data_IF_362650241218
#
_entry.id   IF_362650241218
#
_cell.length_a   1.000
_cell.length_b   1.000
_cell.length_c   1.000
_cell.angle_alpha   90.00
_cell.angle_beta   90.00
_cell.angle_gamma   90.00
#
_symmetry.space_group_name_H-M   'P 1'
#
loop_
_entity.id
_entity.type
_entity.pdbx_description
1 polymer ?
#
# COMPACT_ATOMS: atom_id res chain seq x y z
N UNK A 1 -22.89 -19.86 10.98
CA UNK A 1 -22.96 -18.56 11.36
C UNK A 1 -22.58 -17.68 10.00
N UNK A 2 -22.98 -17.05 8.76
CA UNK A 2 -22.89 -16.57 8.15
C UNK A 2 -22.14 -15.36 8.50
N UNK A 3 -20.96 -14.57 8.41
CA UNK A 3 -20.86 -13.35 8.67
C UNK A 3 -21.70 -12.86 8.08
N UNK A 4 -22.19 -11.28 8.43
CA UNK A 4 -23.00 -10.44 7.82
C UNK A 4 -21.83 -9.82 6.81
N UNK A 5 -22.29 -9.60 5.59
CA UNK A 5 -21.12 -9.08 4.84
C UNK A 5 -20.91 -7.93 5.07
N UNK A 6 -19.90 -6.96 4.98
CA UNK A 6 -19.63 -5.82 5.66
C UNK A 6 -19.40 -5.14 4.58
N UNK A 7 -19.85 -3.47 4.62
CA UNK A 7 -20.20 -2.69 3.47
C UNK A 7 -19.01 -2.34 3.46
N UNK A 8 -18.09 -1.99 2.46
CA UNK A 8 -17.21 -1.23 1.57
C UNK A 8 -17.54 -0.34 1.60
N UNK A 9 -16.71 1.05 1.91
CA UNK A 9 -17.28 2.43 1.31
C UNK A 9 -16.84 2.50 -0.28
N UNK A 10 -17.61 3.12 -1.09
CA UNK A 10 -17.57 3.23 -2.23
C UNK A 10 -16.25 4.05 -3.01
N UNK A 11 -15.58 4.99 -2.22
CA UNK A 11 -14.85 5.79 -2.23
C UNK A 11 -13.26 4.86 -1.88
N UNK A 12 -13.37 3.65 -1.26
CA UNK A 12 -11.94 2.49 -0.82
C UNK A 12 -12.20 1.67 -2.32
N UNK A 13 -13.15 1.14 -2.52
CA UNK A 13 -13.61 0.48 -4.10
C UNK A 13 -12.75 1.27 -4.92
N UNK A 14 -13.53 2.27 -5.12
CA UNK A 14 -12.80 3.08 -6.43
C UNK A 14 -11.42 3.25 -6.29
N UNK A 15 -10.71 3.88 -5.12
CA UNK A 15 -9.61 3.97 -5.07
C UNK A 15 -8.69 2.78 -5.44
N UNK A 16 -9.17 1.51 -5.34
CA UNK A 16 -8.44 -0.02 -5.08
C UNK A 16 -8.29 0.14 -6.73
N UNK A 17 -9.60 0.59 -7.17
CA UNK A 17 -9.44 0.34 -8.90
C UNK A 17 -8.53 1.12 -9.71
N UNK A 18 -8.50 2.24 -9.72
CA UNK A 18 -7.46 3.36 -9.71
C UNK A 18 -6.59 3.06 -9.27
N UNK A 19 -5.76 2.46 -8.35
CA UNK A 19 -4.43 2.08 -8.19
C UNK A 19 -4.31 0.68 -9.13
N UNK A 20 -4.87 -0.73 -9.23
CA UNK A 20 -4.77 -1.44 -10.15
C UNK A 20 -4.26 -0.90 -11.26
N UNK A 21 -5.06 0.36 -12.00
CA UNK A 21 -5.12 0.52 -13.47
C UNK A 21 -4.07 1.65 -12.79
N UNK A 22 -3.50 2.25 -12.34
CA UNK A 22 -2.58 3.20 -12.76
C UNK A 22 -0.93 2.12 -12.24
N UNK A 23 -0.95 1.49 -11.16
CA UNK A 23 0.41 0.61 -11.29
C UNK A 23 0.36 -0.38 -11.23
N UNK A 24 -0.83 -0.89 -12.20
CA UNK A 24 -1.00 -2.22 -12.51
C UNK A 24 -0.89 -3.13 -11.92
N UNK A 25 -1.36 -2.86 -10.49
CA UNK A 25 -1.00 -4.18 -9.59
C UNK A 25 -2.14 -5.34 -9.87
N UNK A 26 -1.31 -6.56 -9.89
CA UNK A 26 -2.53 -7.92 -10.27
C UNK A 26 -3.66 -7.88 -8.89
N UNK A 27 -3.22 -6.88 -7.49
CA UNK A 27 -3.96 -7.26 -6.66
C UNK A 27 -3.44 -5.90 -5.96
N UNK A 28 -5.17 -5.46 -5.26
CA UNK A 28 -5.13 -4.62 -4.15
C UNK A 28 -5.97 -5.18 -2.84
N UNK A 29 -5.10 -5.52 -1.69
CA UNK A 29 -5.68 -5.67 -0.27
C UNK A 29 -6.07 -4.79 0.43
N UNK A 30 -7.27 -4.96 1.21
CA UNK A 30 -8.43 -4.33 1.96
C UNK A 30 -7.76 -4.97 3.46
N UNK A 31 -7.60 -4.01 4.37
CA UNK A 31 -8.03 -4.68 5.63
C UNK A 31 -8.26 -2.90 6.56
N UNK A 32 -9.26 -3.16 7.80
CA UNK A 32 -9.33 -2.43 8.67
C UNK A 32 -8.55 -1.80 8.95
N UNK A 33 -7.12 -2.02 9.50
CA UNK A 33 -6.08 -1.41 10.06
C UNK A 33 -5.41 -0.68 8.91
N UNK A 34 -4.84 -1.26 8.11
CA UNK A 34 -3.96 -0.10 7.20
C UNK A 34 -4.55 0.52 5.94
N UNK A 35 -6.02 -0.02 6.35
CA UNK A 35 -6.47 0.67 4.87
C UNK A 35 -6.53 -0.42 3.34
N UNK A 36 -6.42 0.39 2.37
CA UNK A 36 -5.70 -0.08 1.11
C UNK A 36 -4.37 -0.44 0.76
N UNK A 37 -3.77 -1.70 0.52
CA UNK A 37 -2.45 -1.65 0.16
C UNK A 37 -2.23 -2.90 -0.69
N UNK A 38 -0.92 -3.08 -0.96
CA UNK A 38 0.05 -3.68 -1.81
C UNK A 38 1.26 -4.05 -2.08
N UNK A 39 1.29 -5.13 -2.37
CA UNK A 39 2.99 -5.52 -2.60
C UNK A 39 3.65 -4.49 -3.81
N UNK A 40 4.97 -3.66 -3.33
CA UNK A 40 5.36 -3.05 -4.63
C UNK A 40 5.97 -4.13 -5.77
N UNK A 41 5.64 -3.34 -7.03
CA UNK A 41 5.82 -4.53 -8.00
C UNK A 41 7.73 -5.03 -8.11
N UNK A 42 7.66 -5.59 -8.40
CA UNK A 42 9.11 -6.50 -8.66
C UNK A 42 10.02 -6.30 -7.15
N UNK A 43 9.42 -5.72 -6.38
CA UNK A 43 10.00 -5.72 -5.01
C UNK A 43 9.30 -6.58 -3.42
N UNK A 44 9.96 -6.71 -2.28
CA UNK A 44 9.29 -7.13 -1.19
C UNK A 44 8.80 -6.51 -0.40
N UNK A 45 9.00 -4.78 -0.47
CA UNK A 45 8.54 -4.03 0.19
C UNK A 45 6.50 -3.52 -0.20
N UNK A 46 5.95 -3.78 0.69
CA UNK A 46 4.60 -3.42 1.11
C UNK A 46 4.37 -2.01 1.22
N UNK A 47 3.29 -1.51 0.37
CA UNK A 47 2.84 -0.44 0.54
C UNK A 47 1.77 0.20 0.88
N UNK A 48 1.48 0.71 2.50
CA UNK A 48 -0.16 1.13 2.69
C UNK A 48 -0.12 2.18 2.28
N UNK A 49 -1.61 1.81 1.46
CA UNK A 49 -2.09 2.91 0.94
C UNK A 49 -3.14 3.98 2.09
N UNK A 50 -3.36 3.37 3.20
CA UNK A 50 -4.95 3.43 4.20
C UNK A 50 -6.11 3.93 3.05
N UNK A 51 -6.58 5.07 3.13
CA UNK A 51 -8.50 5.08 3.13
C UNK A 51 -8.57 5.36 1.67
N UNK A 52 -8.06 5.98 0.70
CA UNK A 52 -7.78 5.89 -0.69
C UNK A 52 -7.71 7.34 -0.90
N UNK A 53 -8.29 8.29 -0.05
CA UNK A 53 -8.10 9.68 -0.25
C UNK A 53 -6.35 9.93 -0.66
N UNK A 54 -6.23 11.66 -0.98
CA UNK A 54 -5.33 12.21 -1.21
C UNK A 54 -4.41 11.17 -2.60
N UNK A 55 -5.16 10.88 -3.27
CA UNK A 55 -4.49 9.85 -4.56
C UNK A 55 -3.06 10.42 -5.03
N UNK A 56 -3.38 11.87 -5.55
CA UNK A 56 -1.89 11.89 -6.31
C UNK A 56 -1.10 12.69 -5.37
N UNK A 57 -1.17 12.64 -3.99
CA UNK A 57 -0.06 13.66 -3.29
C UNK A 57 0.49 11.49 -2.50
N UNK A 58 -0.26 10.97 -2.81
CA UNK A 58 0.17 9.76 -2.16
C UNK A 58 1.10 8.65 -3.38
N UNK A 59 0.83 9.06 -4.45
CA UNK A 59 1.55 8.80 -5.36
C UNK A 59 2.87 9.36 -6.29
N UNK A 60 2.55 10.82 -5.65
CA UNK A 60 3.84 11.54 -5.56
C UNK A 60 5.06 11.22 -4.64
N UNK A 61 4.31 10.66 -3.30
CA UNK A 61 5.58 10.14 -2.37
C UNK A 61 6.24 8.93 -2.49
N UNK A 62 5.20 7.57 -3.50
CA UNK A 62 5.25 6.15 -3.77
C UNK A 62 6.29 6.66 -4.78
N UNK A 63 6.80 7.66 -5.73
CA UNK A 63 7.57 7.86 -6.86
C UNK A 63 8.86 8.12 -6.03
N UNK A 64 8.40 9.53 -5.29
CA UNK A 64 10.09 9.34 -4.42
C UNK A 64 10.35 8.59 -3.65
N UNK A 65 9.89 7.55 -3.46
CA UNK A 65 10.54 6.20 -2.73
C UNK A 65 11.23 5.35 -3.59
N UNK A 66 10.72 5.46 -4.99
CA UNK A 66 10.89 4.24 -5.81
C UNK A 66 12.32 3.57 -6.18
N UNK A 67 13.30 4.54 -6.08
CA UNK A 67 14.67 4.77 -6.13
C UNK A 67 15.34 3.60 -4.63
N UNK A 68 14.54 4.08 -3.45
CA UNK A 68 14.62 3.62 -2.51
C UNK A 68 14.32 1.69 -2.37
N UNK A 69 12.96 1.72 -2.58
CA UNK A 69 12.98 0.77 -2.99
C UNK A 69 13.46 -0.27 -3.68
N UNK A 70 14.06 -0.17 -4.92
CA UNK A 70 14.57 -0.84 -6.30
C UNK A 70 16.15 -1.12 -5.79
N UNK A 71 16.25 0.05 -5.16
CA UNK A 71 18.09 -0.42 -4.56
C UNK A 71 18.03 -1.68 -3.60
N UNK A 72 17.10 -2.05 -2.85
CA UNK A 72 16.86 -3.37 -1.92
C UNK A 72 15.58 -4.06 -2.48
N UNK A 73 15.35 -4.88 -3.18
CA UNK A 73 14.30 -5.46 -3.94
C UNK A 73 14.05 -6.83 -3.06
N UNK A 74 14.71 -6.98 -2.33
CA UNK A 74 14.71 -8.42 -1.52
C UNK A 74 14.41 -7.86 0.21
N UNK A 75 14.72 -6.80 0.48
CA UNK A 75 14.16 -6.30 1.72
C UNK A 75 12.83 -6.35 2.09
N UNK A 76 12.44 -7.01 2.76
CA UNK A 76 11.25 -6.72 3.28
C UNK A 76 11.03 -5.82 4.52
N UNK A 77 9.97 -4.97 3.99
CA UNK A 77 9.56 -3.43 4.73
C UNK A 77 7.85 -3.06 4.32
N UNK A 78 7.85 -2.27 5.33
CA UNK A 78 6.60 -1.45 4.55
C UNK A 78 7.01 0.22 4.55
N UNK A 79 6.66 0.29 3.58
CA UNK A 79 6.44 2.14 3.21
C UNK A 79 4.80 2.75 3.05
N UNK A 80 4.70 3.40 4.36
CA UNK A 80 3.78 3.57 4.47
C UNK A 80 3.40 5.37 4.20
N UNK A 81 2.69 5.16 2.63
CA UNK A 81 2.32 6.86 2.24
C UNK A 81 0.66 7.24 2.84
N UNK A 82 -0.24 6.45 3.84
CA UNK A 82 -1.25 6.81 4.15
C UNK A 82 -1.68 8.46 4.30
N UNK A 83 -0.46 9.22 5.50
CA UNK A 83 -0.22 10.55 5.82
C UNK A 83 1.06 10.89 4.26
N UNK A 84 0.51 11.20 3.11
CA UNK A 84 1.27 11.46 2.47
C UNK A 84 2.03 12.87 2.42
N UNK A 85 2.35 13.43 3.13
CA UNK A 85 3.29 14.48 4.17
C UNK A 85 4.36 14.00 4.66
N UNK A 86 4.49 12.68 5.33
CA UNK A 86 4.88 12.24 6.06
C UNK A 86 5.35 10.72 5.79
N UNK A 87 6.07 10.62 4.27
CA UNK A 87 5.97 8.82 4.05
C UNK A 87 7.41 8.39 4.53
N UNK A 88 7.15 7.20 5.61
CA UNK A 88 8.16 6.30 6.47
C UNK A 88 8.13 4.87 5.82
N UNK A 89 9.38 4.51 6.08
CA UNK A 89 9.54 2.52 5.73
C UNK A 89 10.10 2.67 7.39
N UNK A 90 8.91 1.61 7.53
CA UNK A 90 9.41 0.27 9.07
C UNK A 90 10.29 -1.06 8.51
N UNK A 91 10.84 -1.12 8.82
CA UNK A 91 11.38 -2.28 8.56
C UNK A 91 10.72 -3.20 9.45
N UNK A 92 10.35 -4.84 8.48
CA UNK A 92 10.29 -6.26 9.70
C UNK A 92 11.01 -6.59 10.19
N UNK A 93 12.12 -6.38 11.14
CA UNK A 93 12.56 -7.24 11.70
C UNK A 93 12.06 -8.71 11.76
N UNK A 94 11.91 -9.36 10.83
CA UNK A 94 12.05 -11.05 11.04
C UNK A 94 12.98 -11.33 11.98
N UNK A 95 12.49 -11.41 13.08
CA UNK A 95 13.46 -12.05 14.02
C UNK A 95 13.65 -13.53 13.45
N UNK A 96 14.72 -13.87 12.59
CA UNK A 96 15.19 -15.27 12.54
C UNK A 96 15.04 -16.24 13.27
N UNK A 97 13.96 -16.96 13.58
CA UNK A 97 14.32 -18.41 14.40
C UNK A 97 14.59 -19.58 13.75
#
# INVERSE_FOLDING_TARGET
PGSQGEKIDPLVLRAALDLQKVLRLPQVWYNRTTGLNFQYPGAKTWVYWGDGLQFAAKLQALEAAQAEILAQPEVQRVLDVSAPSRPYFRSHISSSR
#
